data_IF_849720948009
#
_entry.id   IF_849720948009
#
_cell.length_a   1.000
_cell.length_b   1.000
_cell.length_c   1.000
_cell.angle_alpha   90.00
_cell.angle_beta   90.00
_cell.angle_gamma   90.00
#
_symmetry.space_group_name_H-M   'P 1'
#
loop_
_entity.id
_entity.type
_entity.pdbx_description
1 polymer ?
#
# COMPACT_ATOMS: atom_id res chain seq x y z
N UNK A 1 -20.54 10.83 5.95
CA UNK A 1 -19.94 9.16 5.89
C UNK A 1 -18.61 9.26 5.04
N UNK A 2 -17.73 8.36 5.70
CA UNK A 2 -16.22 7.88 4.73
C UNK A 2 -16.59 6.77 4.36
N UNK A 3 -15.81 6.51 2.69
CA UNK A 3 -15.98 5.33 2.64
C UNK A 3 -14.56 5.04 2.44
N UNK A 4 -14.15 3.64 2.62
CA UNK A 4 -13.27 2.60 2.67
C UNK A 4 -13.37 2.05 1.36
N UNK A 5 -11.91 2.24 0.28
CA UNK A 5 -11.46 1.52 -0.80
C UNK A 5 -10.23 0.67 -0.42
N UNK A 6 -9.93 -0.30 -1.01
CA UNK A 6 -8.65 -1.06 -1.39
C UNK A 6 -8.07 0.06 -1.92
N UNK A 7 -6.28 0.21 -1.66
CA UNK A 7 -5.70 1.41 -2.43
C UNK A 7 -5.24 0.87 -4.26
N UNK A 8 -5.34 -0.38 -3.88
CA UNK A 8 -5.01 -1.01 -5.48
C UNK A 8 -6.56 -0.49 -6.52
N UNK A 9 -7.70 -0.77 -5.96
CA UNK A 9 -8.59 -0.70 -6.48
C UNK A 9 -9.00 0.78 -7.24
N UNK A 10 -9.04 1.48 -5.72
CA UNK A 10 -8.93 3.19 -5.91
C UNK A 10 -7.58 3.81 -7.01
N UNK A 11 -6.56 3.19 -7.21
CA UNK A 11 -5.15 3.93 -7.68
C UNK A 11 -5.91 3.42 -9.44
N UNK A 12 -6.57 2.28 -9.37
CA UNK A 12 -6.04 1.13 -10.96
C UNK A 12 -5.58 1.74 -11.93
N UNK A 13 -6.80 3.16 -12.19
CA UNK A 13 -6.61 4.09 -12.93
C UNK A 13 -6.32 5.61 -13.00
N UNK A 14 -5.58 5.45 -11.94
CA UNK A 14 -5.18 7.00 -11.45
C UNK A 14 -3.82 7.11 -10.59
N UNK A 15 -2.66 6.01 -11.02
CA UNK A 15 -1.67 5.73 -10.07
C UNK A 15 -0.86 6.99 -9.60
N UNK A 16 -0.51 7.88 -10.34
CA UNK A 16 -0.16 8.95 -10.33
C UNK A 16 -0.50 10.20 -9.50
N UNK A 17 -1.87 10.25 -10.01
CA UNK A 17 -2.97 11.70 -9.66
C UNK A 17 -3.02 10.96 -7.98
N UNK A 18 -3.37 9.69 -7.52
CA UNK A 18 -3.61 9.46 -6.31
C UNK A 18 -2.51 9.31 -5.28
N UNK A 19 -1.14 8.84 -5.74
CA UNK A 19 0.04 9.54 -5.19
C UNK A 19 0.46 10.14 -5.55
N UNK A 20 0.21 11.80 -5.77
CA UNK A 20 0.31 13.25 -5.64
C UNK A 20 -0.81 13.59 -4.60
N UNK A 21 -1.61 13.22 -4.24
CA UNK A 21 -3.22 13.33 -3.17
C UNK A 21 -2.79 12.83 -2.01
N UNK A 22 -2.19 11.21 -2.11
CA UNK A 22 -1.42 10.73 -0.90
C UNK A 22 0.20 11.34 -0.28
N UNK A 23 0.76 12.51 -1.07
CA UNK A 23 1.75 13.33 -0.61
C UNK A 23 3.34 12.07 -0.58
N UNK A 24 3.19 10.81 -2.12
CA UNK A 24 4.25 10.09 -2.09
C UNK A 24 4.24 10.04 -3.89
N UNK A 25 5.90 9.33 -4.20
CA UNK A 25 5.92 9.07 -5.42
C UNK A 25 4.89 7.60 -6.11
N UNK A 26 4.96 7.70 -7.49
CA UNK A 26 3.63 6.87 -8.19
C UNK A 26 4.49 5.31 -8.21
N UNK A 27 6.06 5.37 -7.89
CA UNK A 27 7.11 4.26 -8.11
C UNK A 27 6.58 3.62 -6.37
N UNK A 28 6.49 4.75 -4.96
CA UNK A 28 6.19 4.26 -3.99
C UNK A 28 4.75 3.60 -3.29
N UNK A 29 3.93 4.09 -4.36
CA UNK A 29 2.36 3.43 -4.61
C UNK A 29 2.36 2.16 -5.27
N UNK A 30 3.42 2.14 -6.71
CA UNK A 30 3.55 0.98 -7.24
C UNK A 30 4.15 -0.02 -6.48
N UNK A 31 4.69 0.15 -5.66
CA UNK A 31 5.31 -1.02 -4.74
C UNK A 31 4.58 -1.42 -3.78
N UNK A 32 3.39 -0.74 -3.35
CA UNK A 32 2.91 -0.77 -1.94
C UNK A 32 1.71 -1.96 -2.65
N UNK A 33 1.37 -1.80 -3.95
CA UNK A 33 0.30 -2.33 -4.80
C UNK A 33 0.85 -3.84 -4.78
N UNK A 34 2.29 -4.12 -5.21
CA UNK A 34 2.87 -4.91 -5.79
C UNK A 34 3.23 -6.02 -4.99
N UNK A 35 3.36 -5.40 -3.54
CA UNK A 35 3.69 -6.25 -2.15
C UNK A 35 2.15 -6.62 -1.73
N UNK A 36 1.36 -6.44 -2.02
CA UNK A 36 0.03 -7.04 -1.49
C UNK A 36 -0.26 -6.39 0.03
N UNK A 37 0.24 -5.11 -0.05
CA UNK A 37 -0.04 -4.43 1.82
C UNK A 37 -1.41 -3.84 1.53
N UNK A 38 -2.45 -4.72 2.61
CA UNK A 38 -3.26 -4.24 3.27
C UNK A 38 -3.82 -2.70 3.29
N UNK A 39 -3.63 -1.73 2.56
CA UNK A 39 -3.68 -0.13 2.40
C UNK A 39 -5.02 -0.32 1.66
N UNK A 40 -5.81 0.90 2.72
CA UNK A 40 -7.35 1.43 2.14
C UNK A 40 -6.71 2.92 2.10
N UNK A 41 -7.77 2.99 1.11
CA UNK A 41 -8.37 4.71 1.57
C UNK A 41 -9.47 5.05 1.95
N UNK A 42 -9.32 5.71 2.98
CA UNK A 42 -10.53 6.60 3.10
C UNK A 42 -10.56 7.77 2.59
N UNK A 43 -11.90 7.74 1.81
CA UNK A 43 -12.22 9.48 1.08
C UNK A 43 -13.32 9.58 2.22
N UNK A 44 -13.22 11.01 2.73
CA UNK A 44 -14.17 11.77 3.17
C UNK A 44 -15.30 12.55 2.12
N UNK A 45 -16.38 13.22 3.28
CA UNK A 45 -17.24 13.62 2.47
C UNK A 45 -16.76 14.91 1.05
N UNK A 46 -16.28 15.24 1.81
CA UNK A 46 -15.87 16.66 1.01
C UNK A 46 -14.22 16.32 0.07
N UNK A 47 -14.12 15.13 0.11
CA UNK A 47 -13.63 14.55 -1.49
C UNK A 47 -11.82 14.50 -0.46
N UNK A 48 -11.68 14.87 0.76
CA UNK A 48 -10.37 14.64 1.35
C UNK A 48 -9.87 13.39 1.44
N UNK A 49 -8.41 12.82 0.87
CA UNK A 49 -8.38 11.42 1.26
C UNK A 49 -7.31 11.20 2.31
N UNK A 50 -7.05 10.40 2.64
CA UNK A 50 -6.24 9.92 3.71
C UNK A 50 -6.12 7.70 3.75
N UNK A 51 -4.47 7.61 4.06
CA UNK A 51 -4.63 6.22 3.76
C UNK A 51 -4.33 5.22 4.96
N UNK A 52 -4.67 4.40 5.21
CA UNK A 52 -4.31 3.60 6.33
C UNK A 52 -4.20 2.10 6.09
N UNK A 53 -2.68 1.35 6.51
CA UNK A 53 -2.52 0.32 6.26
C UNK A 53 -2.53 -0.73 7.56
N UNK A 54 -3.29 -1.80 7.01
CA UNK A 54 -3.33 -3.10 8.12
C UNK A 54 -2.24 -3.76 8.26
N UNK A 55 -1.83 -4.24 9.09
CA UNK A 55 -0.85 -5.58 9.41
C UNK A 55 -1.52 -6.34 10.44
N UNK A 56 -1.38 -7.57 10.30
CA UNK A 56 -1.36 -8.68 11.64
C UNK A 56 -0.30 -8.41 12.70
N UNK A 57 -0.94 -8.17 13.71
CA UNK A 57 -0.08 -7.60 14.96
C UNK A 57 0.47 -9.44 15.73
N UNK A 58 1.77 -9.35 16.21
CA UNK A 58 2.75 -8.64 15.83
C UNK A 58 3.40 -8.71 14.55
N UNK A 59 3.78 -7.83 14.52
CA UNK A 59 4.29 -7.87 12.86
C UNK A 59 5.14 -8.96 12.21
N UNK A 60 4.54 -9.32 11.52
CA UNK A 60 5.73 -10.57 10.81
C UNK A 60 6.81 -10.12 10.81
N UNK A 61 8.06 -10.88 11.39
CA UNK A 61 9.61 -10.26 10.86
C UNK A 61 9.39 -10.87 9.77
N UNK A 62 10.04 -10.31 8.72
CA UNK A 62 10.28 -11.21 7.46
C UNK A 62 11.31 -12.47 7.68
N UNK A 63 10.90 -13.61 7.58
CA UNK A 63 11.50 -14.84 7.42
C UNK A 63 12.66 -14.16 6.80
N UNK A 64 13.67 -14.58 7.17
CA UNK A 64 15.12 -14.31 6.79
C UNK A 64 15.03 -15.37 5.94
N UNK A 65 14.95 -15.21 4.86
CA UNK A 65 15.09 -16.08 3.18
C UNK A 65 16.35 -16.67 3.67
N UNK A 66 16.42 -18.15 3.25
CA UNK A 66 17.62 -19.20 3.52
C UNK A 66 18.47 -18.53 2.48
N UNK A 67 19.69 -17.94 2.87
CA UNK A 67 20.87 -17.93 2.34
C UNK A 67 21.53 -19.16 2.75
N UNK A 68 20.98 -20.02 1.73
CA UNK A 68 21.85 -21.34 1.91
C UNK A 68 23.46 -21.08 1.00
N UNK A 69 24.74 -21.38 1.55
CA UNK A 69 25.93 -21.12 1.08
C UNK A 69 25.99 -22.09 0.26
N UNK A 70 25.88 -21.79 -1.22
CA UNK A 70 26.09 -23.06 -2.08
C UNK A 70 27.44 -23.15 -2.02
N UNK A 71 27.68 -24.19 -1.64
CA UNK A 71 28.99 -25.23 -1.49
C UNK A 71 28.85 -25.47 -3.24
N UNK A 72 30.20 -25.43 -4.39
CA UNK A 72 30.69 -26.35 -4.90
C UNK A 72 32.06 -25.87 -4.94
#
# INVERSE_FOLDING_TARGET
MTQRIPLAEYAARRHSAVAAQLGMSQGALSKAIRNSRSIFVLVSADGAISAIEEKPFPGQRPAKGNDSPGGT
#
